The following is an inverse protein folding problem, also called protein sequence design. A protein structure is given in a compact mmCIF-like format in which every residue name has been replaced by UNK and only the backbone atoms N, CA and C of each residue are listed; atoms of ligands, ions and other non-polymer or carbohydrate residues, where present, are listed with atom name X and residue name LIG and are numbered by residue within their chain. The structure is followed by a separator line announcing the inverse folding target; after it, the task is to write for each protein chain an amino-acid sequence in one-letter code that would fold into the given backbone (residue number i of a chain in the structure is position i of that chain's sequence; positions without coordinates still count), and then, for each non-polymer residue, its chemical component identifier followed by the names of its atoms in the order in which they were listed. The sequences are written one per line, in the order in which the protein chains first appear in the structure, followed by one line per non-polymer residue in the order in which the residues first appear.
data_IF_289572588940
#
_entry.id   IF_289572588940
#
_cell.length_a   1.000
_cell.length_b   1.000
_cell.length_c   1.000
_cell.angle_alpha   90.00
_cell.angle_beta   90.00
_cell.angle_gamma   90.00
#
_symmetry.space_group_name_H-M   'P 1'
#
loop_
_entity.id
_entity.type
_entity.pdbx_description
1 polymer ?
#
# COMPACT_ATOMS: atom_id res chain seq x y z
N UNK A 1 7.19 13.11 33.35
CA UNK A 1 5.65 12.94 33.33
C UNK A 1 4.81 12.12 31.97
N UNK A 2 5.21 11.48 31.77
CA UNK A 2 4.52 11.23 29.95
C UNK A 2 3.90 9.64 30.17
N UNK A 3 4.15 8.60 31.30
CA UNK A 3 3.35 7.48 30.90
C UNK A 3 2.25 7.06 30.65
N UNK A 4 0.97 7.69 30.98
CA UNK A 4 -0.12 7.96 31.00
C UNK A 4 -0.53 8.28 29.30
N UNK A 5 0.39 8.94 28.43
CA UNK A 5 -0.09 9.14 27.06
C UNK A 5 0.47 8.29 26.30
N UNK A 6 1.93 7.69 26.67
CA UNK A 6 2.22 6.09 26.00
C UNK A 6 1.62 5.25 26.14
N UNK A 7 0.73 4.97 27.25
CA UNK A 7 -0.22 3.82 27.69
C UNK A 7 -1.28 4.07 27.32
N UNK A 8 -1.90 5.73 26.96
CA UNK A 8 -3.25 5.98 25.78
C UNK A 8 -3.04 5.49 24.83
N UNK A 9 -1.71 5.81 24.14
CA UNK A 9 -1.67 5.69 22.72
C UNK A 9 -1.23 4.03 21.99
N UNK A 10 -0.38 3.06 23.24
CA UNK A 10 -1.10 2.02 23.08
C UNK A 10 -1.98 1.33 23.13
N UNK A 11 -3.03 1.40 23.67
CA UNK A 11 -4.00 0.78 24.01
C UNK A 11 -5.32 1.59 22.97
N UNK A 12 -5.06 2.30 22.16
CA UNK A 12 -5.30 3.05 21.13
C UNK A 12 -5.19 2.36 19.81
N UNK A 13 -3.57 1.84 19.96
CA UNK A 13 -3.06 1.04 18.86
C UNK A 13 -4.03 -0.32 18.91
N UNK A 14 -3.83 -0.99 19.98
CA UNK A 14 -4.02 -2.45 20.62
C UNK A 14 -5.51 -2.68 20.01
N UNK A 15 -6.41 -1.69 20.63
CA UNK A 15 -7.47 -1.60 20.04
C UNK A 15 -8.51 -1.40 18.13
N UNK A 16 -7.06 -0.89 17.45
CA UNK A 16 -7.66 -0.65 16.61
C UNK A 16 -6.88 -1.51 15.24
N UNK A 17 -6.14 -2.40 16.11
CA UNK A 17 -5.41 -3.94 15.75
C UNK A 17 -6.47 -4.75 15.73
N UNK A 18 -7.07 -5.31 17.25
CA UNK A 18 -8.05 -5.94 17.29
C UNK A 18 -9.24 -5.82 16.11
N UNK A 19 -10.13 -4.57 16.04
CA UNK A 19 -10.79 -3.90 14.70
C UNK A 19 -10.15 -4.48 13.40
N UNK A 20 -9.17 -4.22 13.03
CA UNK A 20 -8.52 -4.54 11.85
C UNK A 20 -8.44 -6.17 11.64
N UNK A 21 -7.98 -6.60 12.59
CA UNK A 21 -8.12 -8.46 12.64
C UNK A 21 -9.24 -9.20 12.32
N UNK A 22 -10.29 -8.43 12.87
CA UNK A 22 -12.14 -8.69 12.82
C UNK A 22 -12.30 -8.03 11.66
N UNK A 23 -11.54 -7.30 10.76
CA UNK A 23 -12.56 -6.88 9.30
C UNK A 23 -11.38 -7.45 7.84
N UNK A 24 -12.39 -7.60 7.36
CA UNK A 24 -12.33 -7.71 5.71
C UNK A 24 -11.31 -6.24 5.11
N UNK A 25 -10.54 -6.65 4.16
CA UNK A 25 -9.67 -5.68 3.23
C UNK A 25 -9.25 -5.33 2.12
N UNK A 26 -9.75 -4.69 1.06
CA UNK A 26 -9.24 -5.02 -0.15
C UNK A 26 -8.10 -4.32 -0.61
N UNK A 27 -7.13 -5.34 -1.16
CA UNK A 27 -5.55 -5.20 -2.22
C UNK A 27 -5.80 -5.61 -3.31
N UNK A 28 -4.92 -4.80 -4.01
CA UNK A 28 -4.01 -5.56 -5.37
C UNK A 28 -3.19 -6.46 -4.46
N UNK A 29 -3.00 -7.31 -5.16
CA UNK A 29 -2.30 -8.58 -4.48
C UNK A 29 -0.99 -8.99 -5.70
N UNK A 30 0.03 -8.31 -5.73
CA UNK A 30 1.19 -8.44 -6.96
C UNK A 30 2.06 -9.99 -6.48
N UNK A 31 2.42 -10.70 -7.55
CA UNK A 31 3.03 -11.85 -7.78
C UNK A 31 4.24 -11.65 -6.80
N UNK A 32 4.37 -12.18 -5.98
CA UNK A 32 5.64 -12.40 -4.99
C UNK A 32 6.04 -11.02 -3.51
N UNK A 33 4.95 -9.72 -3.79
CA UNK A 33 5.01 -9.02 -3.01
C UNK A 33 3.76 -9.18 -1.77
N UNK A 34 4.36 -8.22 -0.51
CA UNK A 34 3.55 -8.36 0.46
C UNK A 34 2.44 -6.86 0.77
N UNK A 35 1.15 -7.42 0.89
CA UNK A 35 0.46 -6.20 1.17
C UNK A 35 0.78 -5.58 2.63
N UNK A 36 0.82 -3.80 2.40
CA UNK A 36 0.90 -3.21 3.28
C UNK A 36 -0.43 -2.29 3.91
N UNK A 37 -0.75 -2.39 4.92
CA UNK A 37 -1.57 -1.61 5.77
C UNK A 37 -1.08 -0.58 6.60
N UNK A 38 -1.98 0.66 7.21
CA UNK A 38 -1.50 1.44 8.00
C UNK A 38 -2.65 0.88 9.16
N UNK A 39 -2.08 0.93 10.18
CA UNK A 39 -2.84 0.82 11.24
C UNK A 39 -2.46 2.01 12.69
N UNK A 40 -3.16 3.04 12.77
CA UNK A 40 -2.85 4.34 13.85
C UNK A 40 -1.33 4.68 13.56
N UNK A 41 -1.33 4.62 12.51
CA UNK A 41 0.46 5.23 11.78
C UNK A 41 1.42 4.16 11.54
N UNK A 42 1.23 2.85 11.91
CA UNK A 42 2.20 1.66 12.10
C UNK A 42 2.10 0.97 10.62
N UNK A 43 2.66 0.38 10.14
CA UNK A 43 2.73 0.00 8.37
C UNK A 43 2.76 -1.45 9.41
N UNK A 44 2.02 -2.21 8.88
CA UNK A 44 1.93 -3.45 8.80
C UNK A 44 2.29 -4.50 7.19
N UNK A 45 2.81 -4.84 7.60
CA UNK A 45 2.96 -6.07 6.12
C UNK A 45 3.05 -7.27 6.39
N UNK A 46 1.51 -7.69 5.14
CA UNK A 46 0.86 -8.93 5.41
C UNK A 46 1.49 -9.67 4.01
N UNK A 47 1.82 -10.96 4.57
CA UNK A 47 2.04 -11.62 2.80
C UNK A 47 0.41 -13.00 2.82
N UNK A 48 -0.16 -12.54 1.62
CA UNK A 48 -1.40 -12.80 1.22
C UNK A 48 -1.36 -14.53 1.24
N UNK A 49 -2.30 -15.09 1.48
CA UNK A 49 -2.23 -16.87 1.04
C UNK A 49 -3.49 -16.98 -0.02
N UNK A 50 -3.41 -18.32 -1.05
CA UNK A 50 -2.22 -18.50 -1.07
C UNK A 50 -1.16 -17.48 -1.64
N UNK A 51 0.07 -17.78 -2.44
CA UNK A 51 1.38 -16.69 -2.54
C UNK A 51 1.15 -16.81 -3.73
N UNK A 52 0.58 -17.86 -4.00
CA UNK A 52 0.31 -17.75 -6.33
C UNK A 52 -0.92 -16.86 -6.65
N UNK A 53 -1.94 -16.50 -5.80
CA UNK A 53 -3.03 -15.44 -6.33
C UNK A 53 -2.47 -14.47 -6.37
N UNK A 54 -3.14 -13.90 -7.77
CA UNK A 54 -2.39 -12.47 -8.44
C UNK A 54 -3.27 -11.80 -8.95
N UNK A 55 -4.15 -10.35 -8.63
CA UNK A 55 -4.91 -9.68 -9.05
C UNK A 55 -5.95 -9.41 -7.90
N UNK A 56 -6.94 -8.46 -7.75
CA UNK A 56 -7.83 -8.06 -6.98
C UNK A 56 -8.41 -8.87 -6.04
N UNK A 57 -8.23 -8.59 -4.83
CA UNK A 57 -8.57 -9.52 -3.37
C UNK A 57 -9.15 -8.82 -2.37
N UNK A 58 -9.91 -9.25 -2.04
CA UNK A 58 -10.96 -9.23 -0.72
C UNK A 58 -10.04 -10.13 0.16
N UNK A 59 -9.17 -9.55 1.53
CA UNK A 59 -8.31 -10.50 2.42
C UNK A 59 -8.88 -10.20 3.87
N UNK A 60 -8.84 -11.65 4.05
CA UNK A 60 -9.30 -11.93 5.88
C UNK A 60 -8.31 -11.70 6.59
N UNK A 61 -7.46 -10.76 7.48
CA UNK A 61 -6.58 -10.85 8.04
C UNK A 61 -6.25 -12.34 8.94
N UNK A 62 -5.08 -13.03 8.69
CA UNK A 62 -5.28 -14.42 10.04
C UNK A 62 -4.11 -13.57 11.16
N UNK A 63 -3.19 -12.83 10.85
CA UNK A 63 -2.83 -12.12 12.03
C UNK A 63 -1.91 -10.92 11.43
N UNK A 64 -1.03 -10.77 12.29
CA UNK A 64 -0.49 -9.44 11.72
C UNK A 64 0.16 -9.38 10.79
N UNK A 65 0.66 -10.62 10.22
CA UNK A 65 1.83 -10.34 9.00
C UNK A 65 1.07 -11.34 8.27
N UNK A 66 -0.09 -12.17 8.29
CA UNK A 66 -0.53 -12.85 7.00
C UNK A 66 -2.33 -12.51 7.03
N UNK A 67 -2.36 -12.81 5.44
CA UNK A 67 -3.82 -12.88 5.32
C UNK A 67 -4.44 -13.96 4.35
N UNK A 68 -5.58 -14.12 4.47
CA UNK A 68 -6.14 -15.00 3.29
C UNK A 68 -7.04 -14.65 2.19
N UNK A 69 -6.60 -15.23 1.07
CA UNK A 69 -7.88 -14.48 0.25
C UNK A 69 -9.19 -15.21 0.60
N UNK A 70 -10.39 -14.24 0.49
CA UNK A 70 -11.39 -14.59 0.27
C UNK A 70 -12.03 -14.97 -0.75
N UNK A 71 -12.31 -13.78 -1.31
CA UNK A 71 -12.77 -13.81 -2.67
C UNK A 71 -12.51 -12.45 -3.49
N UNK A 72 -12.57 -12.54 -4.77
CA UNK A 72 -12.16 -11.53 -5.40
C UNK A 72 -12.76 -10.37 -5.55
N UNK A 73 -12.65 -9.07 -5.41
CA UNK A 73 -12.64 -7.58 -5.65
C UNK A 73 -14.12 -7.83 -6.91
N UNK A 74 -14.72 -6.64 -6.31
CA UNK A 74 -16.24 -6.43 -7.53
C UNK A 74 -15.27 -5.30 -8.26
N UNK A 75 -15.84 -4.99 -9.51
CA UNK A 75 -15.40 -3.78 -10.11
C UNK A 75 -15.72 -2.76 -9.45
N UNK A 76 -16.89 -2.15 -8.84
CA UNK A 76 -17.14 -1.35 -8.13
C UNK A 76 -16.64 -1.15 -6.52
N UNK A 77 -16.09 -2.07 -6.21
CA UNK A 77 -14.99 -1.60 -5.17
C UNK A 77 -13.70 -1.53 -5.51
N UNK A 78 -13.35 -2.16 -6.87
CA UNK A 78 -12.01 -1.77 -7.02
C UNK A 78 -12.02 -0.34 -7.65
N UNK A 79 -12.99 0.57 -8.01
CA UNK A 79 -13.08 1.61 -8.41
C UNK A 79 -12.84 2.42 -6.87
N UNK A 80 -13.58 2.53 -6.13
CA UNK A 80 -13.52 3.07 -4.91
C UNK A 80 -12.13 3.22 -4.00
N UNK A 81 -11.34 2.12 -4.46
CA UNK A 81 -10.41 1.75 -3.68
C UNK A 81 -9.48 2.80 -4.51
N UNK A 82 -9.40 2.38 -5.75
CA UNK A 82 -8.60 3.46 -6.33
C UNK A 82 -9.24 4.76 -6.75
N UNK A 83 -9.78 4.94 -6.01
CA UNK A 83 -10.63 6.56 -5.94
C UNK A 83 -9.98 7.70 -4.90
N UNK A 84 -9.34 6.48 -3.58
CA UNK A 84 -8.43 6.86 -2.57
C UNK A 84 -6.95 6.91 -3.06
N UNK A 85 -6.46 6.66 -3.48
CA UNK A 85 -5.05 6.83 -4.44
C UNK A 85 -5.10 8.51 -4.67
N UNK A 86 -3.94 8.84 -4.41
CA UNK A 86 -3.54 9.96 -5.03
C UNK A 86 -3.68 9.85 -6.74
N UNK A 87 -4.26 10.86 -7.52
CA UNK A 87 -3.93 11.24 -9.21
C UNK A 87 -2.62 10.94 -9.63
N UNK A 88 -1.93 10.07 -10.10
CA UNK A 88 -0.67 10.66 -10.48
C UNK A 88 -0.64 10.07 -12.26
N UNK A 89 0.00 11.18 -12.82
CA UNK A 89 0.06 11.36 -13.96
C UNK A 89 0.81 10.39 -14.53
N UNK A 90 0.67 9.58 -15.77
CA UNK A 90 1.40 8.90 -16.24
C UNK A 90 1.85 8.84 -17.55
N UNK A 91 2.57 8.69 -18.07
CA UNK A 91 3.14 7.97 -19.77
C UNK A 91 3.27 6.89 -20.19
N UNK A 92 2.49 7.06 -20.96
CA UNK A 92 2.27 5.27 -21.19
C UNK A 92 3.39 5.00 -22.06
N UNK A 93 4.32 4.54 -22.23
CA UNK A 93 5.62 4.22 -23.41
C UNK A 93 5.48 2.84 -23.93
N UNK A 94 4.67 2.27 -24.06
CA UNK A 94 4.28 1.04 -24.52
C UNK A 94 3.57 -0.54 -23.88
N UNK A 95 3.58 -1.37 -24.86
CA UNK A 95 3.19 -2.71 -23.72
C UNK A 95 3.99 -3.54 -24.51
N UNK A 96 4.27 -4.55 -23.18
CA UNK A 96 4.58 -5.90 -23.46
C UNK A 96 4.03 -6.73 -22.76
N UNK A 97 3.99 -8.15 -24.03
CA UNK A 97 3.14 -8.89 -22.95
C UNK A 97 1.71 -8.31 -22.73
N UNK A 98 1.38 -8.95 -21.68
CA UNK A 98 -0.08 -8.40 -21.35
C UNK A 98 0.20 -6.77 -20.37
N UNK A 99 1.01 -6.61 -20.39
CA UNK A 99 1.31 -4.90 -19.15
C UNK A 99 1.74 -3.93 -19.90
N UNK A 100 1.16 -3.06 -19.26
CA UNK A 100 1.54 -1.55 -19.54
C UNK A 100 2.66 -0.98 -19.10
N UNK A 101 3.33 -0.53 -19.90
CA UNK A 101 4.89 0.03 -19.03
C UNK A 101 4.19 1.66 -19.53
N UNK A 102 4.50 2.46 -18.17
CA UNK A 102 4.80 3.87 -18.36
C UNK A 102 5.92 4.57 -17.58
N UNK A 103 5.46 5.35 -17.65
CA UNK A 103 7.16 6.01 -16.45
C UNK A 103 5.89 7.29 -15.81
N UNK A 104 6.04 7.69 -14.55
CA UNK A 104 5.44 8.29 -13.88
C UNK A 104 5.76 10.06 -14.72
N UNK A 105 4.95 10.78 -14.87
CA UNK A 105 5.25 12.37 -15.51
C UNK A 105 5.62 13.10 -14.17
N UNK A 106 5.88 13.24 -13.36
CA UNK A 106 6.50 13.53 -11.72
C UNK A 106 7.08 12.33 -11.39
N UNK A 107 7.81 12.32 -11.40
CA UNK A 107 8.96 11.58 -10.31
C UNK A 107 9.47 12.44 -9.08
N UNK A 108 8.50 12.47 -7.82
CA UNK A 108 8.62 13.44 -6.60
C UNK A 108 10.35 13.41 -6.07
N UNK A 109 11.01 12.59 -6.05
CA UNK A 109 12.26 12.23 -5.86
C UNK A 109 13.07 12.31 -6.37
N UNK A 110 14.14 12.65 -7.21
CA UNK A 110 14.61 12.76 -8.42
C UNK A 110 15.68 14.21 -8.74
N UNK A 111 14.78 15.27 -7.85
CA UNK A 111 15.36 16.88 -8.51
C UNK A 111 15.76 17.04 -6.91
N UNK A 112 17.13 16.50 -6.35
CA UNK A 112 18.25 17.01 -5.51
C UNK A 112 19.24 16.93 -5.88
N UNK A 113 20.22 18.09 -6.53
CA UNK A 113 21.58 18.37 -6.99
C UNK A 113 21.85 18.01 -8.45
N UNK A 114 21.99 19.73 -9.55
CA UNK A 114 22.80 19.81 -9.42
C UNK A 114 22.41 21.70 -9.85
N UNK A 115 23.46 21.99 -8.49
CA UNK A 115 24.56 23.23 -8.72
C UNK A 115 25.73 22.77 -8.58
N UNK A 116 26.20 22.82 -9.84
CA UNK A 116 27.54 23.15 -10.17
C UNK A 116 27.62 24.50 -10.27
N UNK A 117 27.66 25.27 -9.57
CA UNK A 117 28.96 26.64 -9.85
C UNK A 117 29.85 26.58 -10.44
N UNK A 118 29.97 26.42 -11.89
CA UNK A 118 30.42 26.80 -12.52
C UNK A 118 31.03 28.39 -12.77
N UNK A 119 31.69 28.43 -11.57
CA UNK A 119 32.76 30.05 -11.79
C UNK A 119 33.63 29.54 -12.62
N UNK A 120 33.80 30.04 -14.08
CA UNK A 120 34.76 30.33 -14.70
C UNK A 120 34.50 32.02 -15.12
N UNK A 121 35.41 32.81 -14.61
CA UNK A 121 36.71 33.41 -15.33
C UNK A 121 36.77 34.11 -15.95
#
# INVERSE_FOLDING_TARGET
MHKKSINKLLSQLEESEDRFLQSDFLAPIVHGRQVRVEIEGVVCELTPRPRSFTGWGVLRPLSHNEAEFYRDATLSERYRYLEKLPLVRMILCGRRDENWIGLASTCPGLFHRRNATGNAG
#
